data_IF_229019196223
#
_entry.id   IF_229019196223
#
_cell.length_a   1.000
_cell.length_b   1.000
_cell.length_c   1.000
_cell.angle_alpha   90.00
_cell.angle_beta   90.00
_cell.angle_gamma   90.00
#
_symmetry.space_group_name_H-M   'P 1'
#
loop_
_entity.id
_entity.type
_entity.pdbx_description
1 polymer ?
#
# COMPACT_ATOMS: atom_id res chain seq x y z
N UNK A 1 26.21 -7.00 -16.08
CA UNK A 1 24.74 -5.83 -15.79
C UNK A 1 24.12 -6.42 -14.44
N UNK A 2 23.64 -7.12 -14.03
CA UNK A 2 23.03 -8.18 -13.09
C UNK A 2 23.62 -7.55 -11.62
N UNK A 3 24.58 -7.75 -11.89
CA UNK A 3 25.40 -7.67 -9.87
C UNK A 3 25.22 -6.16 -9.58
N UNK A 4 25.28 -5.35 -10.84
CA UNK A 4 25.55 -3.73 -10.60
C UNK A 4 24.16 -3.36 -9.76
N UNK A 5 22.89 -3.53 -10.29
CA UNK A 5 21.21 -3.23 -9.82
C UNK A 5 20.77 -3.74 -8.66
N UNK A 6 21.84 -4.65 -8.28
CA UNK A 6 21.16 -5.13 -6.87
C UNK A 6 22.25 -4.42 -5.98
N UNK A 7 23.35 -4.13 -6.32
CA UNK A 7 24.14 -2.90 -5.37
C UNK A 7 23.90 -1.47 -4.93
N UNK A 8 23.04 -0.96 -6.25
CA UNK A 8 22.27 0.27 -5.93
C UNK A 8 20.96 0.32 -5.23
N UNK A 9 20.10 -0.92 -5.44
CA UNK A 9 18.84 -0.77 -4.47
C UNK A 9 19.40 -1.46 -3.34
N UNK A 10 20.08 -2.14 -3.02
CA UNK A 10 21.28 -2.22 -1.29
C UNK A 10 21.50 -1.14 -1.35
N UNK A 11 21.96 0.26 -1.55
CA UNK A 11 22.38 1.04 -1.70
C UNK A 11 21.43 1.91 -0.78
N UNK A 12 20.43 2.60 -1.73
CA UNK A 12 19.14 3.34 -1.29
C UNK A 12 18.32 2.62 0.56
N UNK A 13 18.27 1.29 0.82
CA UNK A 13 18.10 0.73 1.81
C UNK A 13 18.94 1.00 2.69
N UNK A 14 20.18 0.88 2.73
CA UNK A 14 20.93 1.16 3.78
C UNK A 14 21.27 2.54 4.05
N UNK A 15 21.21 3.39 2.96
CA UNK A 15 21.17 4.94 3.21
C UNK A 15 20.06 5.30 4.05
N UNK A 16 18.69 4.40 3.84
CA UNK A 16 17.38 4.93 4.18
C UNK A 16 17.81 4.71 5.81
N UNK A 17 18.20 3.50 6.08
CA UNK A 17 18.44 3.26 7.70
C UNK A 17 19.50 3.93 8.39
N UNK A 18 20.37 4.72 7.86
CA UNK A 18 21.39 5.62 8.58
C UNK A 18 20.87 6.59 8.38
N UNK A 19 20.39 7.49 7.41
CA UNK A 19 20.22 9.03 7.37
C UNK A 19 18.58 9.18 7.48
N UNK A 20 18.31 10.29 8.46
CA UNK A 20 16.37 10.79 7.94
C UNK A 20 16.21 11.49 7.01
N UNK A 21 16.83 12.30 6.12
CA UNK A 21 16.40 12.22 5.08
C UNK A 21 17.30 11.90 3.81
N UNK A 22 16.67 11.86 2.49
CA UNK A 22 17.75 11.48 1.34
C UNK A 22 17.82 12.51 0.38
N UNK A 23 19.21 12.91 -0.42
CA UNK A 23 18.77 13.60 -0.79
C UNK A 23 19.24 13.39 -2.25
N UNK A 24 19.63 12.36 -2.76
CA UNK A 24 19.77 12.15 -4.01
C UNK A 24 19.40 10.84 -4.94
N UNK A 25 17.88 11.25 -5.12
CA UNK A 25 17.02 9.83 -5.56
C UNK A 25 17.06 9.57 -7.01
N UNK A 26 16.79 10.91 -7.90
CA UNK A 26 16.66 11.04 -9.03
C UNK A 26 17.72 10.67 -10.20
N UNK A 27 18.18 10.28 -9.96
CA UNK A 27 19.69 9.79 -10.63
C UNK A 27 19.89 8.66 -10.65
N UNK A 28 19.02 7.57 -9.99
CA UNK A 28 18.85 6.06 -10.18
C UNK A 28 17.39 5.91 -11.18
N UNK A 29 17.29 7.11 -11.67
CA UNK A 29 16.08 6.86 -12.78
C UNK A 29 17.49 7.09 -14.24
N UNK A 30 17.70 6.08 -14.00
CA UNK A 30 18.79 6.19 -15.68
C UNK A 30 17.90 4.86 -16.62
N UNK A 31 18.61 4.84 -17.58
CA UNK A 31 18.46 4.05 -18.80
C UNK A 31 18.27 2.68 -18.46
N UNK A 32 19.32 2.27 -17.47
CA UNK A 32 19.44 0.94 -17.69
C UNK A 32 18.50 0.80 -16.37
N UNK A 33 17.87 1.40 -15.44
CA UNK A 33 16.28 1.00 -14.58
C UNK A 33 15.40 0.88 -15.10
N UNK A 34 15.06 2.05 -16.52
CA UNK A 34 14.00 1.94 -17.54
C UNK A 34 14.03 0.77 -18.05
N UNK A 35 15.08 0.17 -18.57
CA UNK A 35 15.12 -0.66 -19.40
C UNK A 35 14.70 -2.03 -19.19
N UNK A 36 14.93 -1.93 -17.19
CA UNK A 36 14.85 -2.88 -16.84
C UNK A 36 13.15 -3.06 -16.75
N UNK A 37 12.13 -2.14 -16.02
CA UNK A 37 11.43 -2.14 -15.96
C UNK A 37 9.81 -2.19 -17.81
N UNK A 38 10.79 -1.94 -18.31
CA UNK A 38 10.47 -2.56 -19.63
C UNK A 38 10.03 -4.38 -19.84
N UNK A 39 11.35 -4.59 -19.30
CA UNK A 39 11.13 -6.83 -19.35
C UNK A 39 10.53 -6.89 -17.94
N UNK A 40 10.17 -6.46 -17.19
CA UNK A 40 9.20 -6.21 -15.92
C UNK A 40 7.55 -6.50 -16.68
N UNK A 41 7.04 -5.81 -17.56
CA UNK A 41 6.12 -5.75 -18.10
C UNK A 41 5.82 -7.01 -18.85
N UNK A 42 4.36 -7.30 -18.29
CA UNK A 42 3.56 -8.29 -19.42
C UNK A 42 3.57 -8.22 -20.66
N UNK A 43 3.44 -8.89 -21.57
CA UNK A 43 2.84 -9.13 -23.11
C UNK A 43 1.33 -8.78 -22.87
N UNK A 44 0.68 -8.43 -23.87
CA UNK A 44 -0.96 -8.71 -24.09
C UNK A 44 -1.30 -7.24 -23.33
N UNK A 45 -0.51 -7.28 -22.81
CA UNK A 45 -1.37 -5.16 -21.88
C UNK A 45 -2.31 -4.53 -22.71
N UNK A 46 -3.36 -4.15 -22.38
CA UNK A 46 -3.68 -3.20 -22.85
C UNK A 46 -3.32 -1.73 -22.80
N UNK A 47 -3.29 -0.97 -24.00
CA UNK A 47 -1.98 -0.05 -23.95
C UNK A 47 -2.79 1.31 -23.54
N UNK A 48 -2.74 2.11 -23.21
CA UNK A 48 -3.04 3.88 -23.15
C UNK A 48 -3.45 4.34 -24.13
N UNK A 49 -4.00 5.80 -24.05
CA UNK A 49 -4.59 6.51 -25.08
C UNK A 49 -3.65 6.66 -26.29
N UNK A 50 -2.66 6.32 -26.10
CA UNK A 50 -1.23 6.61 -27.72
C UNK A 50 -1.60 5.50 -28.19
N UNK A 51 -2.00 3.83 -27.96
CA UNK A 51 -2.28 2.90 -28.45
C UNK A 51 -0.83 2.20 -28.30
N UNK A 52 0.32 2.76 -27.64
CA UNK A 52 1.26 1.38 -28.08
C UNK A 52 1.61 0.70 -26.57
N UNK A 53 2.04 -0.11 -27.61
CA UNK A 53 1.89 -1.45 -26.81
C UNK A 53 3.50 -1.75 -26.29
N UNK A 54 3.77 -2.69 -25.52
CA UNK A 54 5.03 -3.31 -25.38
C UNK A 54 5.84 -3.98 -26.43
N UNK A 55 4.88 -4.32 -27.45
CA UNK A 55 5.80 -5.00 -28.80
C UNK A 55 5.86 -3.57 -29.42
N UNK A 56 5.34 -2.72 -29.63
CA UNK A 56 5.69 -1.54 -30.42
C UNK A 56 6.53 -0.39 -29.63
N UNK A 57 6.74 -0.51 -28.50
CA UNK A 57 7.86 0.48 -27.83
C UNK A 57 9.01 -0.37 -27.94
N UNK A 58 8.71 -1.48 -27.76
CA UNK A 58 10.66 -2.18 -28.51
C UNK A 58 10.71 -2.48 -29.57
N UNK A 59 10.42 -1.83 -30.80
CA UNK A 59 10.15 -1.82 -32.18
C UNK A 59 11.54 -0.82 -31.86
N UNK A 60 11.83 0.28 -31.41
CA UNK A 60 12.93 1.54 -31.18
C UNK A 60 13.36 1.81 -29.60
N UNK A 61 13.32 0.63 -28.90
CA UNK A 61 13.82 0.67 -27.84
C UNK A 61 14.43 1.57 -26.94
N UNK A 62 15.47 1.31 -27.67
CA UNK A 62 16.88 2.32 -27.36
C UNK A 62 16.56 3.86 -27.96
N UNK A 63 16.20 4.28 -28.76
CA UNK A 63 15.57 5.24 -29.25
C UNK A 63 14.31 6.08 -28.21
N UNK A 64 13.41 5.39 -28.26
CA UNK A 64 12.96 5.82 -27.16
C UNK A 64 12.98 5.89 -25.57
N UNK A 65 13.94 4.94 -24.95
CA UNK A 65 14.41 5.28 -23.90
C UNK A 65 15.38 6.90 -24.01
N UNK A 66 15.92 6.99 -24.85
CA UNK A 66 17.34 7.81 -24.58
C UNK A 66 16.27 9.51 -24.99
N UNK A 67 15.13 9.23 -25.39
CA UNK A 67 13.84 10.35 -25.84
C UNK A 67 13.49 10.66 -24.06
N UNK A 68 13.08 9.72 -23.56
CA UNK A 68 12.42 9.68 -22.27
C UNK A 68 13.33 10.22 -21.12
N UNK A 69 14.52 9.71 -21.29
CA UNK A 69 15.79 10.15 -20.53
C UNK A 69 16.16 11.95 -20.87
N UNK A 70 15.73 12.20 -22.11
CA UNK A 70 16.36 13.34 -21.89
C UNK A 70 15.30 14.34 -21.67
N UNK A 71 13.89 13.89 -21.85
CA UNK A 71 13.00 14.63 -21.19
C UNK A 71 12.90 14.90 -20.22
N UNK A 72 13.21 13.34 -19.76
CA UNK A 72 13.11 13.79 -17.69
C UNK A 72 14.34 14.40 -17.36
N UNK A 73 15.17 14.42 -17.99
CA UNK A 73 16.79 15.44 -17.54
C UNK A 73 16.34 16.67 -17.53
N UNK A 74 15.65 17.14 -18.50
CA UNK A 74 15.16 18.92 -18.96
C UNK A 74 14.33 19.37 -18.15
N UNK A 75 13.68 17.90 -18.03
CA UNK A 75 12.04 18.57 -16.47
C UNK A 75 10.99 18.60 -17.44
N UNK A 76 11.09 18.75 -18.72
CA UNK A 76 10.23 18.66 -20.01
C UNK A 76 9.34 17.45 -19.88
N UNK A 77 9.33 16.31 -19.11
CA UNK A 77 8.47 15.23 -19.42
C UNK A 77 7.25 16.12 -18.65
N UNK A 78 6.06 15.31 -19.14
CA UNK A 78 4.88 15.11 -17.91
C UNK A 78 4.25 13.77 -18.55
N UNK A 79 3.64 13.36 -17.16
CA UNK A 79 2.26 12.33 -17.55
C UNK A 79 1.16 12.65 -18.18
N UNK A 80 0.88 11.51 -19.16
CA UNK A 80 -0.08 11.64 -20.09
C UNK A 80 -1.51 11.29 -19.23
N UNK A 81 -2.88 11.45 -20.09
CA UNK A 81 -3.86 11.03 -19.21
C UNK A 81 -4.04 9.86 -19.49
N UNK A 82 -4.82 9.03 -18.43
CA UNK A 82 -4.74 7.91 -18.47
C UNK A 82 -5.98 7.51 -19.58
N UNK A 83 -6.07 6.26 -19.68
CA UNK A 83 -7.54 5.52 -20.65
C UNK A 83 -8.22 5.40 -20.16
N UNK A 84 -9.64 5.96 -19.65
CA UNK A 84 -10.44 5.21 -18.96
C UNK A 84 -10.91 3.42 -19.41
N UNK A 85 -11.41 2.57 -18.63
CA UNK A 85 -12.22 1.62 -19.04
C UNK A 85 -12.66 1.03 -17.46
N UNK A 86 -14.10 0.67 -18.14
CA UNK A 86 -14.68 -0.28 -17.05
C UNK A 86 -14.63 -1.49 -16.68
N UNK A 87 -14.19 -1.87 -15.88
CA UNK A 87 -14.08 -3.35 -15.73
C UNK A 87 -15.42 -4.21 -14.79
N UNK A 88 -15.68 -5.00 -15.09
CA UNK A 88 -16.39 -5.91 -14.45
C UNK A 88 -16.53 -6.00 -12.89
N UNK A 89 -17.10 -5.82 -11.94
CA UNK A 89 -16.25 -6.36 -10.76
C UNK A 89 -17.73 -7.66 -10.35
N UNK A 90 -18.12 -8.50 -11.37
CA UNK A 90 -18.22 -9.83 -10.99
C UNK A 90 -20.13 -9.51 -10.39
N UNK A 91 -19.95 -8.25 -9.71
CA UNK A 91 -21.86 -8.12 -9.65
C UNK A 91 -22.85 -7.46 -10.38
N UNK A 92 -22.48 -7.48 -11.68
CA UNK A 92 -23.32 -6.53 -12.82
C UNK A 92 -22.84 -5.22 -11.94
N UNK A 93 -21.69 -4.82 -10.75
CA UNK A 93 -21.14 -3.40 -10.59
C UNK A 93 -20.13 -3.35 -11.70
N UNK A 94 -19.64 -2.09 -12.34
CA UNK A 94 -18.70 -1.98 -13.19
C UNK A 94 -17.44 -0.65 -11.99
N UNK A 95 -16.16 -0.97 -12.43
CA UNK A 95 -15.38 0.19 -11.99
C UNK A 95 -14.76 0.76 -12.93
N UNK A 96 -14.34 1.62 -13.14
CA UNK A 96 -13.35 2.75 -13.49
C UNK A 96 -11.99 2.12 -13.27
N UNK A 97 -10.93 1.88 -14.29
CA UNK A 97 -9.80 1.67 -14.12
C UNK A 97 -9.08 2.72 -15.39
N UNK A 98 -8.12 3.01 -15.01
CA UNK A 98 -7.12 3.98 -15.72
C UNK A 98 -5.97 3.35 -16.10
N UNK A 99 -5.70 3.18 -17.62
CA UNK A 99 -4.62 2.61 -18.04
C UNK A 99 -3.78 3.60 -18.56
N UNK A 100 -2.72 3.67 -18.12
CA UNK A 100 -1.10 4.88 -18.37
C UNK A 100 -0.64 4.70 -19.72
N UNK A 101 -0.50 5.43 -20.50
CA UNK A 101 0.53 4.97 -21.53
C UNK A 101 1.87 4.35 -20.98
N UNK A 102 1.90 3.50 -22.35
CA UNK A 102 3.56 2.81 -22.07
C UNK A 102 4.76 3.32 -21.30
N UNK A 103 4.87 4.29 -21.83
CA UNK A 103 6.36 4.83 -21.16
C UNK A 103 6.18 5.55 -19.66
N UNK A 104 4.94 5.66 -19.45
CA UNK A 104 4.46 6.18 -18.03
C UNK A 104 4.56 5.41 -17.14
N UNK A 105 4.43 4.01 -17.78
CA UNK A 105 4.59 2.81 -16.45
C UNK A 105 6.05 2.35 -16.40
N UNK A 106 6.52 2.68 -17.29
CA UNK A 106 8.13 2.63 -17.16
C UNK A 106 9.07 3.49 -16.19
N UNK A 107 8.40 4.43 -16.65
CA UNK A 107 8.43 5.80 -15.50
C UNK A 107 8.37 5.32 -14.09
N UNK A 108 7.02 5.49 -13.80
CA UNK A 108 5.86 5.13 -12.55
C UNK A 108 6.93 3.99 -11.80
N UNK A 109 7.16 2.66 -12.68
CA UNK A 109 8.04 1.66 -11.90
C UNK A 109 9.16 1.68 -11.19
N UNK A 110 10.34 2.65 -12.39
CA UNK A 110 11.07 3.17 -12.06
C UNK A 110 11.50 3.57 -10.60
N UNK A 111 10.00 5.12 -10.53
CA UNK A 111 10.04 5.75 -9.35
C UNK A 111 9.19 5.38 -8.00
N UNK A 112 9.14 4.04 -8.42
CA UNK A 112 8.18 3.27 -7.43
C UNK A 112 9.17 2.12 -6.81
N UNK A 113 9.92 1.83 -7.46
CA UNK A 113 11.13 0.91 -7.03
C UNK A 113 12.23 1.83 -6.25
N UNK A 114 12.28 3.38 -6.82
CA UNK A 114 13.10 3.62 -5.44
C UNK A 114 12.60 4.30 -4.24
N UNK A 115 11.03 4.64 -4.06
CA UNK A 115 10.05 5.20 -3.49
C UNK A 115 9.97 3.73 -2.17
N UNK A 116 9.89 2.42 -2.99
CA UNK A 116 10.18 1.34 -2.26
C UNK A 116 11.32 0.82 -1.21
N UNK A 117 12.48 1.18 -1.59
CA UNK A 117 13.74 0.60 -1.21
C UNK A 117 13.90 2.05 -0.24
N UNK A 118 13.23 3.32 -0.15
CA UNK A 118 13.51 4.38 0.79
C UNK A 118 12.45 4.02 2.10
N UNK A 119 11.62 3.20 1.58
CA UNK A 119 10.33 2.92 3.04
C UNK A 119 10.26 1.81 3.64
N UNK A 120 10.53 1.25 2.63
CA UNK A 120 10.77 -0.63 3.13
C UNK A 120 11.31 -0.59 4.79
N UNK A 121 12.52 0.18 4.73
CA UNK A 121 13.10 -0.18 6.04
C UNK A 121 12.43 0.94 7.43
N UNK A 122 11.17 1.47 6.64
CA UNK A 122 11.26 2.76 7.76
C UNK A 122 9.35 2.14 7.95
N UNK A 123 8.59 1.45 7.15
CA UNK A 123 7.57 0.93 7.43
C UNK A 123 7.70 -0.13 8.93
N UNK A 124 6.41 0.24 9.48
CA UNK A 124 6.36 -0.93 10.96
C UNK A 124 6.20 -2.00 10.54
N UNK A 125 5.83 -2.85 11.36
CA UNK A 125 5.39 -4.81 11.06
C UNK A 125 4.00 -4.63 11.25
N UNK A 126 3.49 -3.68 11.61
CA UNK A 126 1.73 -3.57 11.42
C UNK A 126 1.60 -3.56 9.49
N UNK A 127 2.38 -3.39 9.01
CA UNK A 127 1.76 -2.67 7.76
C UNK A 127 2.18 -4.46 6.81
N UNK A 128 1.22 -4.35 5.64
CA UNK A 128 1.43 -5.96 5.32
C UNK A 128 1.58 -5.63 3.63
N UNK A 129 0.50 -4.58 3.04
CA UNK A 129 0.16 -4.59 2.13
C UNK A 129 1.14 -4.27 1.23
N UNK A 130 1.02 -4.39 0.00
CA UNK A 130 2.36 -3.79 -1.12
C UNK A 130 3.99 -4.06 -0.47
N UNK A 131 4.31 -4.83 0.37
CA UNK A 131 5.38 -4.92 0.82
C UNK A 131 6.03 -5.59 0.09
N UNK A 132 7.43 -6.00 -0.22
CA UNK A 132 8.59 -7.09 -0.59
C UNK A 132 8.17 -8.20 0.45
N UNK A 133 7.89 -9.48 0.30
CA UNK A 133 8.09 -10.67 1.11
C UNK A 133 6.85 -10.59 2.39
N UNK A 134 5.91 -9.69 2.35
CA UNK A 134 4.96 -9.84 2.95
C UNK A 134 3.23 -10.38 2.13
N UNK A 135 2.72 -10.99 2.60
CA UNK A 135 1.06 -11.20 1.61
C UNK A 135 0.15 -11.12 2.71
N UNK A 136 -1.01 -11.22 1.74
CA UNK A 136 -2.23 -11.54 2.77
C UNK A 136 -2.35 -12.59 3.30
N UNK A 137 -1.66 -13.82 3.55
CA UNK A 137 -1.54 -15.01 4.83
C UNK A 137 -1.02 -14.56 5.73
N UNK A 138 0.10 -13.66 5.53
CA UNK A 138 0.94 -13.31 6.49
C UNK A 138 -0.03 -12.74 7.60
N UNK A 139 -0.60 -11.47 7.25
CA UNK A 139 -1.11 -10.57 7.88
C UNK A 139 -2.71 -11.56 8.76
N UNK A 140 -3.12 -12.28 7.86
CA UNK A 140 -4.31 -12.98 8.57
C UNK A 140 -3.25 -14.17 9.62
N UNK A 141 -2.28 -14.88 9.66
CA UNK A 141 -1.51 -15.60 10.28
C UNK A 141 -0.98 -14.54 11.68
N UNK A 142 -0.62 -13.42 11.78
CA UNK A 142 -0.85 -12.79 12.90
C UNK A 142 -1.77 -12.32 13.25
N UNK A 143 -3.19 -11.86 12.53
CA UNK A 143 -4.03 -12.01 13.47
C UNK A 143 -4.50 -12.72 14.32
N UNK A 144 -4.98 -14.35 13.45
CA UNK A 144 -4.88 -15.41 14.41
C UNK A 144 -3.86 -15.85 15.42
N UNK A 145 -2.61 -15.53 15.45
CA UNK A 145 -1.65 -15.60 16.61
C UNK A 145 -1.60 -14.89 17.53
N UNK A 146 -2.06 -13.63 17.30
CA UNK A 146 -2.47 -12.60 18.31
C UNK A 146 -3.75 -12.75 19.06
N UNK A 147 -4.79 -13.03 18.41
CA UNK A 147 -6.00 -12.98 19.06
C UNK A 147 -5.63 -14.40 19.83
N UNK A 148 -5.25 -15.72 19.42
CA UNK A 148 -4.93 -17.04 20.19
C UNK A 148 -3.75 -17.10 20.99
N UNK A 149 -2.73 -16.09 21.32
CA UNK A 149 -1.77 -16.12 22.25
C UNK A 149 -1.32 -14.65 23.00
N UNK A 150 -2.40 -14.06 22.62
CA UNK A 150 -1.95 -12.65 23.20
C UNK A 150 -3.33 -12.21 24.05
N UNK A 151 -3.14 -11.11 25.09
CA UNK A 151 -4.80 -10.52 25.59
C UNK A 151 -5.29 -9.62 24.71
N UNK A 152 -6.88 -10.31 23.64
CA UNK A 152 -7.24 -9.80 22.98
C UNK A 152 -8.91 -10.26 23.21
N UNK A 153 -9.76 -9.19 23.52
CA UNK A 153 -11.05 -9.53 24.16
C UNK A 153 -11.88 -8.70 22.91
N UNK A 154 -11.66 -7.76 22.42
CA UNK A 154 -12.14 -6.62 21.71
C UNK A 154 -11.55 -6.55 20.11
N UNK A 155 -12.02 -6.63 19.04
CA UNK A 155 -11.31 -5.94 17.65
C UNK A 155 -12.61 -4.47 17.34
N UNK A 156 -11.70 -3.86 16.76
CA UNK A 156 -12.09 -2.54 16.04
C UNK A 156 -11.79 -2.63 14.58
N UNK A 157 -12.69 -3.00 13.71
CA UNK A 157 -12.53 -3.83 12.54
C UNK A 157 -12.93 -2.15 11.75
N UNK A 158 -12.18 -1.75 10.84
CA UNK A 158 -11.95 -0.22 10.51
C UNK A 158 -11.96 -0.31 8.83
N UNK A 159 -13.36 0.44 8.03
CA UNK A 159 -13.03 0.70 6.87
C UNK A 159 -13.02 2.35 6.26
N UNK A 160 -11.97 2.60 5.77
CA UNK A 160 -11.89 4.17 4.76
C UNK A 160 -12.56 3.98 4.07
N UNK A 161 -13.29 4.91 3.82
CA UNK A 161 -14.65 5.22 3.11
C UNK A 161 -13.86 6.21 1.66
N UNK A 162 -13.58 5.59 0.16
CA UNK A 162 -13.13 6.04 -0.39
C UNK A 162 -11.43 6.50 -0.53
N UNK A 163 -10.66 5.54 0.26
CA UNK A 163 -9.19 6.10 0.56
C UNK A 163 -8.41 6.99 -0.38
N UNK A 164 -8.36 6.19 -1.64
CA UNK A 164 -7.55 6.38 -2.79
C UNK A 164 -8.07 7.88 -3.39
N UNK A 165 -9.09 8.26 -3.66
CA UNK A 165 -10.03 9.62 -4.17
C UNK A 165 -9.93 10.69 -2.95
N UNK A 166 -9.63 10.68 -1.78
CA UNK A 166 -9.63 11.36 -0.56
C UNK A 166 -8.57 11.55 0.17
N UNK A 167 -6.92 11.04 -0.75
CA UNK A 167 -5.69 11.02 -0.38
C UNK A 167 -5.41 12.57 -0.43
N UNK A 168 -5.24 13.47 0.50
CA UNK A 168 -4.67 15.02 0.34
C UNK A 168 -3.15 15.26 -0.04
N UNK A 169 -3.08 15.70 -1.40
CA UNK A 169 -1.95 15.73 -2.33
C UNK A 169 -0.87 16.60 -1.32
N UNK A 170 -1.67 17.94 -0.55
CA UNK A 170 -0.25 18.39 0.32
C UNK A 170 -0.02 17.77 1.15
N UNK A 171 -0.45 17.06 1.86
CA UNK A 171 0.20 16.50 3.42
C UNK A 171 0.32 14.72 2.66
N UNK A 172 0.14 14.47 1.81
CA UNK A 172 1.22 13.32 1.37
C UNK A 172 2.58 13.84 0.85
N UNK A 173 2.79 15.18 0.39
CA UNK A 173 3.72 16.05 -0.18
C UNK A 173 4.93 15.99 1.08
N UNK A 174 4.18 16.65 2.40
CA UNK A 174 4.78 17.16 3.19
C UNK A 174 5.59 15.65 3.91
N UNK A 175 4.39 14.24 3.85
CA UNK A 175 5.15 14.03 4.15
C UNK A 175 6.86 12.90 3.74
N UNK A 176 6.12 13.27 2.27
CA UNK A 176 7.36 12.66 1.93
C UNK A 176 9.31 13.59 1.91
N UNK A 177 8.07 15.02 2.00
CA UNK A 177 9.59 15.73 2.31
C UNK A 177 10.13 15.61 3.55
N UNK A 178 9.62 14.97 4.43
CA UNK A 178 9.62 14.60 6.03
C UNK A 178 11.28 13.83 5.85
N UNK A 179 11.16 12.90 4.47
CA UNK A 179 12.09 11.63 4.58
C UNK A 179 13.27 11.63 3.11
N UNK A 180 12.86 12.47 2.29
CA UNK A 180 13.32 13.05 1.43
C UNK A 180 13.89 14.65 0.48
N UNK A 181 14.91 15.05 0.46
CA UNK A 181 15.16 16.29 0.61
C UNK A 181 15.40 16.42 -1.29
N UNK A 182 15.63 15.08 -2.27
CA UNK A 182 15.66 15.38 -3.41
C UNK A 182 14.22 16.39 -4.19
N UNK A 183 15.09 17.58 -4.30
CA UNK A 183 13.85 18.33 -5.12
C UNK A 183 13.30 17.61 -6.37
N UNK A 184 14.10 17.07 -7.59
CA UNK A 184 14.12 16.85 -8.59
C UNK A 184 13.09 15.45 -8.45
N UNK A 185 13.49 14.74 -7.62
CA UNK A 185 12.13 13.21 -7.23
C UNK A 185 11.36 13.88 -6.77
N UNK A 186 11.19 14.74 -5.76
CA UNK A 186 9.74 14.68 -5.55
C UNK A 186 9.03 16.11 -6.08
N UNK A 187 9.33 16.72 -7.32
CA UNK A 187 8.81 17.19 -8.59
C UNK A 187 7.98 16.35 -9.88
N UNK A 188 8.74 15.23 -10.02
CA UNK A 188 7.85 14.52 -10.64
C UNK A 188 6.84 13.53 -10.25
N UNK A 189 7.24 13.55 -8.26
CA UNK A 189 5.90 12.97 -7.96
C UNK A 189 4.79 13.17 -7.72
N UNK A 190 5.08 15.11 -7.46
CA UNK A 190 3.55 16.17 -7.72
C UNK A 190 3.43 16.20 -8.90
N UNK A 191 4.09 15.59 -9.98
CA UNK A 191 3.74 16.01 -11.34
C UNK A 191 2.58 14.71 -11.62
N UNK A 192 3.03 13.34 -10.90
CA UNK A 192 1.97 12.34 -10.85
C UNK A 192 0.72 12.28 -10.26
N UNK A 193 1.04 12.76 -9.13
CA UNK A 193 0.08 13.07 -8.42
C UNK A 193 -1.24 14.02 -9.23
N UNK A 194 -0.45 15.03 -9.71
CA UNK A 194 -1.20 16.46 -10.39
C UNK A 194 -2.35 15.22 -11.51
N UNK A 195 -1.52 14.23 -12.78
CA UNK A 195 -1.96 13.39 -13.39
C UNK A 195 -2.93 12.14 -13.04
N UNK A 196 -3.17 12.11 -11.71
CA UNK A 196 -4.57 11.46 -11.01
C UNK A 196 -3.90 10.07 -11.06
N UNK A 197 -2.48 10.06 -10.41
CA UNK A 197 -1.97 8.69 -10.48
C UNK A 197 -2.32 8.23 -9.19
N UNK A 198 -3.38 8.91 -8.24
CA UNK A 198 -3.62 8.03 -7.03
C UNK A 198 -5.26 7.65 -7.17
N UNK A 199 -5.28 5.86 -7.96
CA UNK A 199 -6.27 5.77 -8.29
C UNK A 199 -6.37 4.56 -8.02
N UNK A 200 -7.25 3.78 -7.54
CA UNK A 200 -7.29 2.40 -7.14
C UNK A 200 -7.11 1.38 -7.89
N UNK A 201 -6.07 0.58 -7.99
CA UNK A 201 -5.29 -0.20 -9.40
C UNK A 201 -6.24 -1.67 -9.07
N UNK A 202 -6.74 -2.67 -9.60
CA UNK A 202 -6.45 -3.86 -9.42
C UNK A 202 -5.22 -4.16 -9.22
N UNK A 203 -5.08 -4.84 -8.20
CA UNK A 203 -3.40 -5.20 -7.40
C UNK A 203 -4.36 -6.91 -7.88
N UNK A 204 -3.40 -7.82 -8.92
CA UNK A 204 -2.88 -8.78 -9.28
C UNK A 204 -2.01 -9.42 -7.87
N UNK A 205 -2.88 -9.66 -6.63
CA UNK A 205 -2.69 -10.91 -5.71
C UNK A 205 -1.21 -11.71 -6.18
N UNK A 206 0.15 -11.13 -6.50
CA UNK A 206 1.21 -11.94 -7.13
C UNK A 206 1.61 -12.50 -5.72
N UNK A 207 1.26 -13.78 -5.42
CA UNK A 207 1.68 -14.85 -4.34
C UNK A 207 3.32 -14.98 -4.37
N UNK A 208 4.04 -13.64 -4.62
CA UNK A 208 5.52 -13.86 -4.81
C UNK A 208 5.59 -12.40 -4.71
N UNK A 209 5.70 -11.98 -3.72
CA UNK A 209 6.13 -10.90 -2.78
C UNK A 209 7.21 -9.10 -4.37
N UNK A 210 6.48 -8.46 -4.82
CA UNK A 210 6.67 -7.03 -5.41
C UNK A 210 6.00 -7.27 -6.36
N UNK A 211 5.07 -6.39 -6.52
CA UNK A 211 4.51 -6.33 -7.85
C UNK A 211 5.37 -5.57 -9.05
N UNK A 212 5.71 -6.64 -9.30
CA UNK A 212 6.85 -6.93 -10.58
C UNK A 212 6.71 -5.51 -11.58
N UNK A 213 6.80 -4.35 -11.94
CA UNK A 213 6.51 -3.41 -12.78
C UNK A 213 5.07 -2.71 -11.97
N UNK A 214 4.97 -2.67 -10.52
CA UNK A 214 4.21 -2.09 -9.77
C UNK A 214 3.62 -0.35 -10.16
N UNK A 215 2.80 0.03 -9.92
CA UNK A 215 2.68 1.35 -10.34
C UNK A 215 3.09 2.37 -8.47
N UNK A 216 3.21 3.33 -8.46
CA UNK A 216 4.08 4.05 -7.50
C UNK A 216 2.44 4.01 -6.11
N UNK A 217 1.70 4.13 -7.02
CA UNK A 217 0.09 4.77 -5.94
C UNK A 217 0.22 4.01 -5.04
N UNK A 218 0.25 2.45 -4.87
CA UNK A 218 0.17 1.39 -4.07
C UNK A 218 1.28 2.00 -2.95
N UNK A 219 2.37 2.38 -3.05
CA UNK A 219 3.96 2.72 -2.20
C UNK A 219 3.48 4.06 -1.51
N UNK A 220 2.85 5.27 -2.40
CA UNK A 220 2.50 6.39 -1.78
C UNK A 220 1.20 6.38 -1.04
N UNK A 221 0.31 5.23 -0.92
CA UNK A 221 -1.04 4.99 -0.17
C UNK A 221 0.03 4.46 1.35
N UNK A 222 0.69 3.62 0.83
CA UNK A 222 1.42 2.97 2.47
C UNK A 222 2.16 3.68 2.97
N UNK A 223 2.50 5.12 2.49
CA UNK A 223 3.46 6.48 3.48
C UNK A 223 2.49 7.23 3.65
N UNK A 224 1.25 7.29 3.02
CA UNK A 224 0.38 8.16 3.50
C UNK A 224 -0.20 7.61 4.91
N UNK A 225 -0.68 6.34 5.12
CA UNK A 225 -1.15 5.76 6.16
C UNK A 225 -0.04 5.32 7.19
N UNK A 226 1.12 5.30 6.84
CA UNK A 226 2.69 5.11 7.64
C UNK A 226 2.22 6.06 8.62
N UNK A 227 1.99 7.34 8.26
CA UNK A 227 2.31 8.68 8.80
C UNK A 227 0.34 8.80 9.61
N UNK A 228 -0.33 8.65 8.73
CA UNK A 228 -1.78 9.21 9.74
C UNK A 228 -2.10 8.24 10.94
N UNK A 229 -1.74 6.82 10.22
CA UNK A 229 -2.10 5.41 11.34
C UNK A 229 -0.92 5.12 11.88
N UNK A 230 -0.14 4.47 11.32
CA UNK A 230 0.71 3.45 11.82
C UNK A 230 1.59 4.26 12.87
N UNK A 231 2.31 5.17 12.71
CA UNK A 231 3.60 6.06 13.56
C UNK A 231 2.56 6.29 14.94
N UNK A 232 1.42 7.14 14.74
CA UNK A 232 0.80 7.99 15.54
C UNK A 232 -0.11 7.00 16.56
N UNK A 233 -0.62 5.55 15.89
CA UNK A 233 -0.60 4.29 16.64
C UNK A 233 0.18 3.68 17.49
N UNK A 234 1.09 3.45 16.68
CA UNK A 234 2.30 2.72 17.93
C UNK A 234 2.89 3.90 18.69
N UNK A 235 3.44 5.10 18.51
CA UNK A 235 4.47 5.79 19.07
C UNK A 235 3.01 6.61 20.16
N UNK A 236 2.45 7.26 19.71
CA UNK A 236 1.66 7.92 20.59
C UNK A 236 0.19 7.44 21.21
N UNK A 237 -0.90 6.96 20.78
CA UNK A 237 -1.96 5.99 21.20
C UNK A 237 -1.88 4.90 21.99
N UNK A 238 -1.04 4.27 21.75
CA UNK A 238 -0.90 2.50 22.29
C UNK A 238 -0.06 2.96 23.80
N UNK A 239 0.37 4.18 23.45
CA UNK A 239 1.19 4.56 25.18
C UNK A 239 -0.02 4.65 25.97
N UNK A 240 -1.09 5.53 25.67
CA UNK A 240 -2.40 6.11 26.37
C UNK A 240 -3.26 4.99 26.84
N UNK A 241 -3.13 3.23 25.98
CA UNK A 241 -4.24 2.81 26.52
C UNK A 241 -3.92 2.14 28.00
N UNK A 242 -5.13 1.77 28.66
CA UNK A 242 -4.85 0.81 29.90
C UNK A 242 -4.50 -0.18 29.94
N UNK A 243 -4.96 -1.04 28.83
CA UNK A 243 -4.38 -2.66 28.12
C UNK A 243 -3.55 -2.62 27.03
N UNK A 244 -3.37 -4.04 26.38
CA UNK A 244 -2.82 -4.09 25.46
C UNK A 244 -3.43 -4.17 24.38
N UNK A 245 -2.84 -3.23 22.81
CA UNK A 245 -3.24 -2.98 21.65
C UNK A 245 -2.18 -3.55 20.79
N UNK A 246 -2.86 -4.13 19.34
CA UNK A 246 -2.50 -4.55 18.40
C UNK A 246 -2.91 -3.69 17.20
N UNK A 247 -2.40 -3.40 16.04
CA UNK A 247 -2.66 -2.69 15.14
C UNK A 247 -2.04 -3.93 14.31
N UNK A 248 -2.82 -4.37 13.05
CA UNK A 248 -2.83 -5.11 11.49
C UNK A 248 -3.25 -4.05 10.44
N UNK A 249 -2.65 -3.82 9.55
CA UNK A 249 -2.98 -3.15 8.68
C UNK A 249 -2.49 -4.00 7.34
N UNK A 250 -3.41 -3.88 6.13
CA UNK A 250 -3.30 -4.44 5.07
C UNK A 250 -3.80 -3.01 3.72
N UNK A 251 -3.12 -2.58 3.08
CA UNK A 251 -2.92 -1.01 2.37
C UNK A 251 -4.08 -0.07 3.39
N UNK A 252 -4.98 0.03 2.28
CA UNK A 252 -6.59 1.06 3.72
C UNK A 252 -7.28 0.26 4.57
N UNK A 253 -7.03 -1.52 4.18
CA UNK A 253 -7.33 -2.05 5.12
C UNK A 253 -6.82 -2.79 6.85
N UNK A 254 -7.76 -1.83 7.77
CA UNK A 254 -6.64 -2.70 8.88
C UNK A 254 -7.94 -2.79 10.17
N UNK A 255 -7.47 -3.48 11.31
CA UNK A 255 -8.41 -3.35 12.36
C UNK A 255 -7.15 -3.24 13.27
N UNK A 256 -7.90 -3.23 14.99
CA UNK A 256 -6.76 -2.75 15.77
C UNK A 256 -7.95 -4.13 16.80
N UNK A 257 -7.02 -4.83 17.83
CA UNK A 257 -6.91 -5.93 18.66
C UNK A 257 -7.08 -5.50 19.62
N UNK A 258 -7.84 -5.25 20.69
CA UNK A 258 -7.37 -4.63 22.40
C UNK A 258 -7.71 -5.65 23.56
N UNK A 259 -7.14 -5.62 24.46
CA UNK A 259 -7.68 -6.39 25.53
C UNK A 259 -8.95 -5.85 26.13
N UNK A 260 -9.47 -4.71 26.45
CA UNK A 260 -10.42 -4.11 27.07
C UNK A 260 -11.11 -3.25 26.34
N UNK A 261 -12.36 -3.42 25.79
CA UNK A 261 -13.48 -2.78 25.78
C UNK A 261 -13.71 -0.73 25.10
N UNK A 262 -12.94 -0.64 26.67
CA UNK A 262 -12.88 0.84 26.97
C UNK A 262 -11.69 1.27 26.22
N UNK A 263 -10.42 1.03 26.27
CA UNK A 263 -9.57 0.93 25.06
C UNK A 263 -10.06 1.49 23.61
N UNK A 264 -11.04 0.59 23.08
CA UNK A 264 -11.58 0.40 21.76
C UNK A 264 -12.54 1.57 21.37
N UNK A 265 -13.27 1.22 21.92
CA UNK A 265 -14.00 2.88 22.15
C UNK A 265 -13.47 3.97 21.96
N UNK A 266 -12.06 4.12 23.08
CA UNK A 266 -11.68 5.52 22.97
C UNK A 266 -10.82 5.60 22.01
N UNK A 267 -10.36 4.35 21.43
CA UNK A 267 -9.28 4.23 20.04
C UNK A 267 -10.12 4.56 18.71
N UNK A 268 -11.40 4.38 18.82
CA UNK A 268 -12.09 4.41 17.47
C UNK A 268 -12.86 6.19 17.66
N UNK A 269 -12.72 6.42 18.62
CA UNK A 269 -13.03 8.14 18.52
C UNK A 269 -11.93 8.78 18.29
N UNK A 270 -10.48 8.44 18.65
CA UNK A 270 -9.94 8.97 18.06
C UNK A 270 -9.02 9.15 16.57
N UNK A 271 -9.15 7.86 16.40
CA UNK A 271 -9.25 7.56 14.71
C UNK A 271 -10.44 7.95 13.70
N UNK A 272 -11.57 8.36 14.22
CA UNK A 272 -11.92 9.11 13.22
C UNK A 272 -11.35 10.75 13.45
N UNK A 273 -10.94 11.47 14.10
CA UNK A 273 -10.76 12.63 14.36
C UNK A 273 -9.80 12.89 13.78
N UNK A 274 -8.72 11.54 13.60
CA UNK A 274 -7.24 11.53 13.12
C UNK A 274 -7.69 11.19 11.49
N UNK A 275 -8.12 10.50 11.32
CA UNK A 275 -8.80 10.45 9.86
C UNK A 275 -9.26 11.70 9.32
N UNK A 276 -9.98 12.46 9.65
CA UNK A 276 -10.87 13.87 9.48
C UNK A 276 -9.52 14.88 9.58
N UNK A 277 -8.97 15.04 10.04
CA UNK A 277 -7.35 15.81 10.37
C UNK A 277 -6.89 16.01 8.56
N UNK A 278 -6.85 14.70 8.39
CA UNK A 278 -6.00 14.43 6.94
C UNK A 278 -6.77 13.67 6.21
N UNK A 279 -8.38 14.72 6.09
CA UNK A 279 -9.01 14.13 4.92
C UNK A 279 -9.78 12.95 4.37
N UNK A 280 -9.73 11.79 5.85
CA UNK A 280 -9.94 10.84 5.43
C UNK A 280 -11.31 10.64 5.87
N UNK A 281 -12.65 9.80 5.97
CA UNK A 281 -13.61 9.56 6.72
C UNK A 281 -13.95 7.85 6.45
N UNK A 282 -13.65 7.21 8.04
CA UNK A 282 -14.39 5.92 8.35
C UNK A 282 -16.37 5.52 7.58
N UNK A 283 -15.52 4.72 6.97
CA UNK A 283 -17.69 4.06 6.70
C UNK A 283 -17.62 3.46 8.11
N UNK A 284 -19.40 4.57 8.67
CA UNK A 284 -20.04 4.11 9.99
C UNK A 284 -20.61 2.77 9.77
N UNK A 285 -21.18 2.44 8.41
CA UNK A 285 -21.91 1.40 8.32
C UNK A 285 -21.07 -0.07 8.53
N UNK A 286 -19.52 0.18 8.09
CA UNK A 286 -18.79 -0.90 7.82
C UNK A 286 -17.58 -1.01 9.42
N UNK A 287 -17.56 0.10 9.93
CA UNK A 287 -16.94 -0.18 10.73
C UNK A 287 -17.73 -0.15 12.31
N UNK A 288 -17.05 -1.40 13.06
CA UNK A 288 -17.87 -1.62 14.38
C UNK A 288 -16.82 -2.02 15.33
N UNK A 289 -16.96 -1.79 16.66
CA UNK A 289 -16.36 -2.98 17.39
C UNK A 289 -17.10 -4.08 17.53
N UNK A 290 -16.67 -5.23 18.05
CA UNK A 290 -16.90 -6.23 18.33
C UNK A 290 -16.27 -6.94 19.69
N UNK A 291 -16.85 -7.94 20.48
CA UNK A 291 -16.10 -8.56 21.82
C UNK A 291 -15.87 -9.82 20.71
N UNK A 292 -14.88 -10.68 20.59
CA UNK A 292 -14.15 -11.36 20.54
C UNK A 292 -13.04 -11.93 20.78
N UNK A 293 -12.66 -13.37 20.63
CA UNK A 293 -11.42 -14.01 21.72
C UNK A 293 -11.61 -15.00 22.46
N UNK A 294 -10.32 -15.57 23.35
CA UNK A 294 -10.59 -16.61 23.93
C UNK A 294 -12.04 -16.57 25.21
N UNK A 295 -12.24 -15.32 25.75
CA UNK A 295 -12.50 -15.46 27.13
C UNK A 295 -14.16 -14.82 26.81
N UNK A 296 -14.61 -14.30 25.10
CA UNK A 296 -15.52 -13.95 24.88
C UNK A 296 -17.10 -15.42 24.43
N UNK A 297 -17.91 -15.22 24.95
CA UNK A 297 -18.87 -15.92 24.77
C UNK A 297 -20.14 -15.40 23.68
N UNK A 298 -19.73 -14.38 22.88
CA UNK A 298 -19.61 -14.02 21.38
C UNK A 298 -20.00 -14.98 20.68
N UNK A 299 -20.92 -14.84 19.51
CA UNK A 299 -20.62 -15.93 18.30
C UNK A 299 -20.32 -14.92 17.22
N UNK A 300 -19.98 -13.42 17.52
CA UNK A 300 -19.18 -12.83 16.30
C UNK A 300 -18.77 -13.21 15.82
N UNK A 301 -19.08 -12.86 14.12
CA UNK A 301 -17.55 -13.32 13.59
C UNK A 301 -17.07 -11.85 12.71
N UNK A 302 -16.25 -11.85 12.15
CA UNK A 302 -15.51 -10.31 11.25
C UNK A 302 -15.27 -11.21 10.25
N UNK A 303 -14.77 -10.14 8.95
CA UNK A 303 -14.25 -10.75 7.54
C UNK A 303 -13.06 -9.45 7.13
N UNK A 304 -11.87 -10.36 6.94
CA UNK A 304 -10.94 -8.76 6.93
C UNK A 304 -9.98 -10.00 5.51
N UNK A 305 -9.82 -9.27 5.10
CA UNK A 305 -8.83 -9.62 3.53
C UNK A 305 -9.67 -10.97 2.72
N UNK A 306 -10.85 -10.67 2.65
CA UNK A 306 -11.23 -12.32 2.33
C UNK A 306 -11.45 -13.42 3.30
N UNK A 307 -11.44 -13.29 4.23
CA UNK A 307 -11.39 -14.30 5.46
C UNK A 307 -12.27 -14.25 6.24
N UNK A 308 -13.30 -14.85 6.19
CA UNK A 308 -13.99 -15.00 8.14
C UNK A 308 -13.21 -15.38 9.15
N UNK A 309 -13.64 -14.80 9.99
CA UNK A 309 -13.07 -14.91 11.40
C UNK A 309 -14.16 -15.21 12.58
N UNK A 310 -13.75 -16.38 12.98
CA UNK A 310 -14.69 -16.83 14.10
C UNK A 310 -14.34 -17.37 15.21
N UNK A 311 -14.97 -17.66 16.20
CA UNK A 311 -14.02 -18.13 17.64
C UNK A 311 -14.72 -19.62 17.95
N UNK A 312 -13.41 -20.55 17.75
CA UNK A 312 -14.18 -22.04 17.93
C UNK A 312 -13.66 -22.53 18.66
N UNK A 313 -13.43 -23.99 18.85
CA UNK A 313 -12.75 -24.86 19.83
C UNK A 313 -11.64 -26.22 18.84
N UNK A 314 -10.69 -26.75 19.48
CA UNK A 314 -10.05 -27.66 19.04
C UNK A 314 -10.99 -28.89 18.81
N UNK A 315 -10.83 -30.04 18.77
CA UNK A 315 -11.59 -31.62 19.37
C UNK A 315 -11.27 -31.64 20.95
N UNK A 316 -10.17 -31.49 21.12
CA UNK A 316 -9.42 -31.24 22.08
C UNK A 316 -9.72 -30.11 23.14
N UNK A 317 -11.10 -29.54 22.77
CA UNK A 317 -11.71 -28.29 23.54
C UNK A 317 -10.75 -27.16 23.49
N UNK A 318 -10.02 -26.83 23.25
CA UNK A 318 -8.99 -26.05 23.30
C UNK A 318 -9.38 -24.73 22.32
N UNK A 319 -9.26 -23.45 23.04
CA UNK A 319 -9.81 -22.27 22.01
C UNK A 319 -8.89 -22.54 20.97
N UNK A 320 -9.60 -21.96 19.33
CA UNK A 320 -9.01 -21.45 18.46
C UNK A 320 -9.83 -20.41 17.57
N UNK A 321 -9.21 -19.65 16.35
CA UNK A 321 -9.80 -19.06 15.82
C UNK A 321 -9.29 -19.80 14.30
N UNK A 322 -10.73 -19.50 13.46
CA UNK A 322 -10.82 -20.37 12.41
C UNK A 322 -11.25 -19.12 11.50
N UNK A 323 -10.19 -19.31 10.63
CA UNK A 323 -10.31 -18.55 9.09
C UNK A 323 -11.12 -19.26 8.01
N UNK A 324 -12.00 -18.85 7.24
CA UNK A 324 -12.58 -19.78 6.34
C UNK A 324 -12.33 -18.12 5.12
N UNK A 325 -11.74 -18.92 3.54
CA UNK A 325 -12.02 -18.40 2.76
C UNK A 325 -13.35 -18.27 2.23
N UNK A 326 -14.12 -16.81 1.29
CA UNK A 326 -15.07 -16.67 0.89
C UNK A 326 -15.08 -17.07 -0.24
N UNK A 327 -13.80 -17.47 -1.11
CA UNK A 327 -14.39 -18.46 -2.56
C UNK A 327 -14.69 -19.87 -2.11
N UNK A 328 -15.00 -20.33 -0.95
CA UNK A 328 -15.29 -21.58 -0.67
C UNK A 328 -16.76 -21.65 -0.42
N UNK A 329 -17.56 -20.71 0.09
CA UNK A 329 -18.66 -20.49 0.18
C UNK A 329 -19.49 -20.33 -1.07
#
# INVERSE_FOLDING_TARGET
GYKDMGTKRQDIRTLSKRHPKLETLMNRVDKESLIRQHRLQKKNKAPGIDMVTKEVYQENLNENIDDLMHRLKSFSYKPQPVRRVEIDKGNGKKRPLGIPVYEDRLFQGAMADILSDVYEPRFLDCSYGFRPKRSTHDAIKVINDTIMHKKVNYILDCDIKGFFDNVNHEWLMKFLRNDIADPNYLRYIARMLKSGVMIEGKYEDTSVGTPQGGLVSPILANVYLHYVLDLWFEKCIKKQLYGKAYLVRFADDFLIMFQYERDAQRVYEAVIKRMELFGLELSKEKTRILPFGRNSVSREIFDFLGFTHFNSKTRKGYYSVGPVSYTHL
#
